data_IF_531471347814
#
_entry.id   IF_531471347814
#
_cell.length_a   1.000
_cell.length_b   1.000
_cell.length_c   1.000
_cell.angle_alpha   90.00
_cell.angle_beta   90.00
_cell.angle_gamma   90.00
#
_symmetry.space_group_name_H-M   'P 1'
#
loop_
_entity.id
_entity.type
_entity.pdbx_description
1 polymer ?
#
# COMPACT_ATOMS: atom_id res chain seq x y z
N UNK A 1 -22.11 -19.64 4.96
CA UNK A 1 -21.34 -18.18 4.56
C UNK A 1 -20.70 -18.20 3.18
N UNK A 2 -21.13 -17.74 1.82
CA UNK A 2 -20.05 -17.79 1.07
C UNK A 2 -19.34 -16.80 0.81
N UNK A 3 -19.73 -15.47 0.88
CA UNK A 3 -19.45 -14.01 0.93
C UNK A 3 -17.99 -13.74 1.96
N UNK A 4 -18.40 -14.07 2.98
CA UNK A 4 -17.35 -13.95 4.49
C UNK A 4 -16.53 -14.81 4.38
N UNK A 5 -16.60 -16.06 3.24
CA UNK A 5 -15.25 -17.09 3.13
C UNK A 5 -14.30 -16.13 1.87
N UNK A 6 -15.33 -15.57 1.22
CA UNK A 6 -14.50 -14.84 -0.26
C UNK A 6 -14.08 -13.58 0.37
N UNK A 7 -14.36 -12.75 1.12
CA UNK A 7 -13.92 -11.79 1.61
C UNK A 7 -12.00 -12.10 3.01
N UNK A 8 -12.55 -12.92 3.81
CA UNK A 8 -11.25 -13.41 4.05
C UNK A 8 -9.95 -14.16 3.61
N UNK A 9 -10.48 -14.97 2.00
CA UNK A 9 -9.41 -15.78 1.62
C UNK A 9 -8.75 -14.01 0.44
N UNK A 10 -9.68 -13.34 0.49
CA UNK A 10 -9.47 -12.30 -0.46
C UNK A 10 -8.23 -10.63 0.79
N UNK A 11 -8.58 -10.57 1.60
CA UNK A 11 -7.66 -10.66 2.88
C UNK A 11 -6.49 -11.46 2.76
N UNK A 12 -6.59 -12.42 2.96
CA UNK A 12 -5.33 -13.24 3.59
C UNK A 12 -4.59 -13.29 1.82
N UNK A 13 -5.05 -13.21 1.19
CA UNK A 13 -3.95 -13.42 -0.69
C UNK A 13 -3.41 -11.75 -0.72
N UNK A 14 -4.19 -10.56 -0.01
CA UNK A 14 -3.43 -9.41 0.00
C UNK A 14 -2.31 -9.09 0.86
N UNK A 15 -3.08 -9.55 1.95
CA UNK A 15 -1.61 -9.66 3.13
C UNK A 15 -0.27 -10.30 2.79
N UNK A 16 -0.21 -11.38 2.27
CA UNK A 16 0.67 -11.99 1.64
C UNK A 16 1.57 -11.29 0.45
N UNK A 17 0.83 -10.55 -0.07
CA UNK A 17 1.02 -9.79 -1.77
C UNK A 17 2.09 -8.47 -1.05
N UNK A 18 1.01 -8.04 -0.07
CA UNK A 18 2.23 -6.63 0.71
C UNK A 18 3.21 -7.20 1.51
N UNK A 19 2.79 -8.24 2.08
CA UNK A 19 4.45 -8.71 2.91
C UNK A 19 5.56 -8.80 1.44
N UNK A 20 5.25 -9.66 0.71
CA UNK A 20 6.43 -9.77 -0.59
C UNK A 20 7.04 -8.25 -0.93
N UNK A 21 5.86 -7.87 -1.10
CA UNK A 21 6.39 -6.26 -1.87
C UNK A 21 7.08 -5.17 -0.58
N UNK A 22 6.81 -5.46 0.51
CA UNK A 22 7.52 -5.02 1.88
C UNK A 22 8.62 -5.36 1.58
N UNK A 23 9.15 -6.59 1.17
CA UNK A 23 10.41 -7.46 1.75
C UNK A 23 11.49 -6.83 -0.07
N UNK A 24 10.49 -6.71 -0.93
CA UNK A 24 11.39 -6.34 -2.18
C UNK A 24 11.63 -4.97 -2.24
N UNK A 25 10.93 -4.44 -1.57
CA UNK A 25 10.66 -2.65 -1.82
C UNK A 25 11.18 -1.76 -0.78
N UNK A 26 11.35 -2.52 0.41
CA UNK A 26 11.18 -1.90 1.94
C UNK A 26 10.38 -0.70 2.25
N UNK A 27 9.22 -1.19 2.06
CA UNK A 27 7.81 -0.04 2.35
C UNK A 27 7.47 0.15 3.76
N UNK A 28 7.94 1.75 3.85
CA UNK A 28 7.02 2.05 5.12
C UNK A 28 5.22 2.37 5.42
N UNK A 29 4.69 2.46 4.16
CA UNK A 29 3.43 2.77 4.24
C UNK A 29 3.06 2.06 3.37
N UNK A 30 1.56 1.25 3.42
CA UNK A 30 0.80 0.71 2.29
C UNK A 30 -0.74 1.62 2.47
N UNK A 31 -0.97 1.87 1.46
CA UNK A 31 -2.42 2.38 1.19
C UNK A 31 -3.46 1.64 0.70
N UNK A 32 -4.68 0.98 1.08
CA UNK A 32 -5.53 -0.25 0.75
C UNK A 32 -6.95 0.90 0.33
N UNK A 33 -6.86 1.26 -0.99
CA UNK A 33 -8.13 2.05 -1.53
C UNK A 33 -9.24 1.60 -1.87
N UNK A 34 -10.46 1.97 -2.82
CA UNK A 34 -11.26 1.29 -3.60
C UNK A 34 -12.49 1.04 -2.69
N UNK A 35 -13.27 0.64 -3.30
CA UNK A 35 -15.13 0.28 -2.97
C UNK A 35 -14.59 -1.03 -2.09
N UNK A 36 -13.36 -1.74 -1.65
CA UNK A 36 -13.20 -3.35 -1.26
C UNK A 36 -12.47 -2.81 0.15
N UNK A 37 -11.82 -1.77 0.44
CA UNK A 37 -11.48 -1.31 1.65
C UNK A 37 -12.97 -0.86 2.52
N UNK A 38 -13.89 -0.32 2.24
CA UNK A 38 -14.65 -0.20 2.48
C UNK A 38 -15.41 -1.32 3.44
N UNK A 39 -15.20 -2.62 3.27
CA UNK A 39 -15.17 -3.72 4.13
C UNK A 39 -14.95 -3.89 5.58
N UNK A 40 -13.59 -2.75 5.94
CA UNK A 40 -13.58 -2.73 7.10
C UNK A 40 -13.18 -3.89 7.71
N UNK A 41 -12.65 -4.71 8.99
CA UNK A 41 -12.40 -5.49 9.35
C UNK A 41 -12.87 -6.51 8.93
N UNK A 42 -13.41 -6.92 7.92
CA UNK A 42 -13.97 -7.84 7.53
C UNK A 42 -12.51 -8.89 6.11
N UNK A 43 -11.78 -7.14 6.09
CA UNK A 43 -10.79 -7.41 4.67
C UNK A 43 -9.26 -7.44 5.28
N UNK A 44 -9.78 -6.13 6.09
CA UNK A 44 -8.22 -5.54 6.76
C UNK A 44 -8.00 -6.56 7.63
N UNK A 45 -8.73 -7.33 9.04
CA UNK A 45 -8.38 -8.51 10.02
C UNK A 45 -8.06 -9.47 9.29
N UNK A 46 -7.97 -10.13 8.59
CA UNK A 46 -7.57 -11.28 7.54
C UNK A 46 -5.98 -10.96 6.78
N UNK A 47 -6.11 -10.09 6.69
CA UNK A 47 -4.94 -9.00 5.76
C UNK A 47 -4.09 -9.14 6.74
N UNK A 48 -4.29 -8.12 7.78
CA UNK A 48 -3.40 -7.88 8.93
C UNK A 48 -2.30 -9.42 9.44
N UNK A 49 -3.67 -10.37 9.98
CA UNK A 49 -2.76 -11.23 9.98
C UNK A 49 -2.01 -12.15 9.06
N UNK A 50 -2.44 -12.50 7.91
CA UNK A 50 -1.54 -13.16 6.83
C UNK A 50 -0.11 -12.45 6.99
N UNK A 51 -0.40 -10.78 6.54
CA UNK A 51 1.04 -9.69 6.71
C UNK A 51 1.74 -10.04 7.46
N UNK A 52 1.32 -10.58 8.90
CA UNK A 52 2.26 -10.32 10.37
C UNK A 52 2.71 -12.03 9.95
N UNK A 53 1.74 -12.97 9.63
CA UNK A 53 2.79 -14.22 9.42
C UNK A 53 3.77 -14.48 8.48
N UNK A 54 3.96 -13.14 7.41
CA UNK A 54 5.00 -13.33 6.71
C UNK A 54 6.06 -12.11 6.96
N UNK A 55 5.88 -11.49 8.06
CA UNK A 55 6.93 -10.10 8.07
C UNK A 55 7.71 -10.17 8.88
N UNK A 56 8.74 -11.53 8.71
CA UNK A 56 9.56 -11.89 9.80
C UNK A 56 11.23 -11.27 9.83
N UNK A 57 11.17 -9.70 9.16
CA UNK A 57 12.23 -9.05 8.83
C UNK A 57 12.09 -7.77 9.83
N UNK A 58 12.73 -6.97 10.54
CA UNK A 58 12.21 -5.97 11.76
C UNK A 58 11.91 -4.53 10.76
N UNK A 59 12.62 -4.07 9.18
CA UNK A 59 12.04 -3.50 8.57
C UNK A 59 11.06 -3.60 8.08
N UNK A 60 10.18 -4.94 7.97
CA UNK A 60 9.37 -5.07 7.05
C UNK A 60 8.11 -5.39 8.62
N UNK A 61 8.16 -5.54 9.24
CA UNK A 61 7.59 -5.14 10.54
C UNK A 61 6.94 -4.03 10.93
N UNK A 62 7.76 -2.92 10.30
CA UNK A 62 7.29 -1.21 10.65
C UNK A 62 6.16 -0.77 9.58
N UNK A 63 6.76 -1.59 8.18
CA UNK A 63 5.26 -1.02 7.40
C UNK A 63 3.79 -0.64 7.51
N UNK A 64 3.31 0.26 7.71
CA UNK A 64 2.18 0.80 8.20
C UNK A 64 0.54 0.20 6.98
N UNK A 65 -0.20 -0.36 7.27
CA UNK A 65 -1.23 -1.00 6.55
C UNK A 65 -2.54 -0.03 6.69
N UNK A 66 -2.56 1.10 5.54
CA UNK A 66 -3.68 2.09 6.15
C UNK A 66 -4.84 2.01 5.11
N UNK A 67 -6.19 2.46 5.34
CA UNK A 67 -7.05 3.13 4.66
C UNK A 67 -6.52 4.08 3.89
N UNK A 68 -7.28 4.31 2.57
CA UNK A 68 -7.51 5.05 1.61
C UNK A 68 -7.76 6.23 2.30
N UNK A 69 -7.36 7.52 3.18
CA UNK A 69 -8.23 8.49 3.64
C UNK A 69 -8.98 9.35 2.91
N UNK A 70 -8.66 9.46 1.39
CA UNK A 70 -9.65 9.97 0.34
C UNK A 70 -10.75 8.96 0.13
N UNK A 71 -10.86 7.68 0.55
CA UNK A 71 -11.70 6.92 -0.20
C UNK A 71 -12.47 6.68 -1.41
N UNK A 72 -13.40 6.82 -1.63
CA UNK A 72 -13.37 6.62 -3.70
C UNK A 72 -12.58 7.95 -4.11
N UNK A 73 -12.95 9.11 -3.60
CA UNK A 73 -11.82 10.41 -4.44
C UNK A 73 -10.91 10.18 -4.76
N UNK A 74 -9.97 9.23 -3.77
CA UNK A 74 -8.85 8.62 -4.16
C UNK A 74 -8.30 8.78 -5.83
N UNK A 75 -8.43 7.85 -6.29
CA UNK A 75 -8.75 8.07 -8.27
C UNK A 75 -8.47 9.26 -8.83
N UNK A 76 -9.84 9.94 -8.48
CA UNK A 76 -10.13 11.77 -8.97
C UNK A 76 -8.70 12.62 -8.59
N UNK A 77 -8.46 12.18 -7.24
CA UNK A 77 -7.82 14.00 -6.70
C UNK A 77 -6.42 12.91 -7.32
N UNK A 78 -5.74 12.04 -7.36
CA UNK A 78 -4.57 11.46 -7.85
C UNK A 78 -4.84 11.87 -9.60
N UNK A 79 -5.63 11.54 -9.91
CA UNK A 79 -5.87 11.73 -11.87
C UNK A 79 -5.82 13.70 -11.80
N UNK A 80 -6.27 14.18 -10.61
CA UNK A 80 -6.41 15.62 -11.14
C UNK A 80 -4.65 16.08 -10.54
N UNK A 81 -4.43 15.55 -9.64
CA UNK A 81 -2.79 16.04 -9.16
C UNK A 81 -1.54 15.67 -10.56
N UNK A 82 -1.76 14.80 -11.29
CA UNK A 82 -0.94 14.13 -12.25
C UNK A 82 -1.10 15.23 -13.45
N UNK A 83 -2.60 15.86 -13.44
CA UNK A 83 -2.55 17.02 -14.28
C UNK A 83 -2.13 18.55 -13.72
N UNK A 84 -1.98 18.58 -12.67
CA UNK A 84 -1.69 19.70 -12.28
C UNK A 84 -0.28 19.84 -11.54
N UNK A 85 -0.09 18.51 -11.31
CA UNK A 85 1.63 18.35 -10.69
C UNK A 85 2.56 17.95 -11.55
N UNK A 86 2.25 17.52 -12.48
CA UNK A 86 3.07 16.92 -13.73
C UNK A 86 4.36 17.23 -14.01
N UNK A 87 5.13 18.51 -13.51
CA UNK A 87 6.61 18.99 -13.91
C UNK A 87 7.28 19.00 -12.05
N UNK A 88 6.94 18.81 -11.08
CA UNK A 88 7.51 18.89 -10.05
C UNK A 88 7.34 17.20 -8.84
N UNK A 89 7.32 16.18 -9.33
CA UNK A 89 7.24 15.04 -9.19
C UNK A 89 8.02 14.07 -8.48
N UNK A 90 9.24 15.03 -9.66
CA UNK A 90 10.53 14.60 -9.65
C UNK A 90 11.51 15.78 -10.14
N UNK A 91 12.54 16.26 -9.18
CA UNK A 91 13.29 17.23 -9.52
C UNK A 91 14.78 16.40 -9.27
N UNK A 92 15.25 17.14 -10.43
CA UNK A 92 16.54 16.48 -10.94
C UNK A 92 17.73 17.43 -9.76
N UNK A 93 17.64 17.94 -8.93
CA UNK A 93 18.43 18.71 -7.84
C UNK A 93 18.12 17.59 -6.46
N UNK A 94 17.30 16.82 -6.77
CA UNK A 94 17.57 16.16 -5.47
C UNK A 94 18.43 15.14 -5.38
N UNK A 95 19.78 15.80 -4.83
CA UNK A 95 20.94 15.50 -4.34
C UNK A 95 21.13 14.18 -4.57
N UNK A 96 20.93 13.21 -5.43
CA UNK A 96 21.44 11.97 -5.78
C UNK A 96 22.81 12.32 -7.52
N UNK A 97 22.50 13.24 -7.91
CA UNK A 97 22.86 13.58 -8.82
C UNK A 97 24.66 13.89 -8.55
N UNK A 98 25.44 14.75 -7.46
CA UNK A 98 26.24 15.03 -6.57
C UNK A 98 26.74 13.95 -6.21
N UNK A 99 26.25 12.70 -5.81
CA UNK A 99 26.90 11.10 -5.26
C UNK A 99 26.99 10.12 -6.41
N UNK A 100 26.75 10.19 -7.66
CA UNK A 100 27.03 9.25 -8.43
C UNK A 100 27.92 10.13 -9.14
N UNK A 101 29.22 9.75 -9.01
CA UNK A 101 30.56 10.57 -9.80
C UNK A 101 30.39 9.76 -10.97
N UNK A 102 29.99 10.05 -12.28
CA UNK A 102 29.82 10.09 -13.73
C UNK A 102 29.79 11.16 -14.30
#
# INVERSE_FOLDING_TARGET
PVALAALRRAGEAVGVAIASASHLCDLDVVCVGGGLAQAGDLLFGPLRDAYAAQARMDFVKATQIVPAALGQDAGLVGAAALLFGGGSYWSPDSGWSDSAGI
#
